data_IF_322707654441
#
_entry.id   IF_322707654441
#
_cell.length_a   1.000
_cell.length_b   1.000
_cell.length_c   1.000
_cell.angle_alpha   90.00
_cell.angle_beta   90.00
_cell.angle_gamma   90.00
#
_symmetry.space_group_name_H-M   'P 1'
#
loop_
_entity.id
_entity.type
_entity.pdbx_description
1 polymer ?
#
# COMPACT_ATOMS: atom_id res chain seq x y z
N UNK A 1 11.70 0.10 -2.93
CA UNK A 1 12.63 -1.10 -3.69
C UNK A 1 12.14 -1.65 -5.44
N UNK A 2 13.30 -2.06 -5.87
CA UNK A 2 12.98 -2.15 -7.71
C UNK A 2 11.82 -2.68 -8.26
N UNK A 3 10.80 -3.74 -7.61
CA UNK A 3 10.32 -4.36 -8.33
C UNK A 3 8.88 -3.56 -8.67
N UNK A 4 8.54 -2.56 -7.91
CA UNK A 4 7.01 -1.67 -8.28
C UNK A 4 7.64 -0.22 -8.40
N UNK A 5 6.74 0.11 -10.03
CA UNK A 5 6.64 1.79 -9.87
C UNK A 5 5.04 2.09 -9.42
N UNK A 6 5.37 3.71 -8.54
CA UNK A 6 3.96 3.89 -8.15
C UNK A 6 4.04 5.44 -9.34
N UNK A 7 2.87 5.86 -9.47
CA UNK A 7 2.70 6.74 -10.80
C UNK A 7 1.64 7.64 -10.51
N UNK A 8 1.86 9.12 -10.82
CA UNK A 8 0.49 9.98 -10.28
C UNK A 8 -0.43 9.71 -11.62
N UNK A 9 -1.49 9.73 -11.41
CA UNK A 9 -2.63 10.42 -12.59
C UNK A 9 -3.44 11.61 -12.23
N UNK A 10 -3.73 12.51 -12.98
CA UNK A 10 -4.68 13.15 -12.65
C UNK A 10 -5.89 12.97 -13.54
N UNK A 11 -7.00 12.84 -12.87
CA UNK A 11 -8.53 12.30 -13.77
C UNK A 11 -9.20 10.71 -13.30
N UNK A 12 -8.74 10.00 -12.11
CA UNK A 12 -9.36 9.23 -11.71
C UNK A 12 -10.94 9.65 -11.32
N UNK A 13 -12.17 9.10 -12.34
CA UNK A 13 -13.14 9.06 -11.98
C UNK A 13 -13.93 7.95 -10.65
N UNK A 14 -14.15 8.89 -9.63
CA UNK A 14 -14.66 8.19 -8.58
C UNK A 14 -16.35 8.21 -8.28
N UNK A 15 -17.13 7.53 -8.52
CA UNK A 15 -18.34 8.11 -8.46
C UNK A 15 -19.00 9.26 -9.23
N UNK A 16 -18.44 9.50 -10.00
CA UNK A 16 -18.56 10.65 -11.21
C UNK A 16 -17.23 12.24 -10.85
N UNK A 17 -16.69 12.04 -9.68
CA UNK A 17 -16.08 13.36 -9.07
C UNK A 17 -14.97 12.66 -9.59
N UNK A 18 -14.10 13.59 -10.17
CA UNK A 18 -12.53 14.08 -10.30
C UNK A 18 -11.34 14.02 -9.33
N UNK A 19 -11.12 13.17 -9.35
CA UNK A 19 -9.78 12.63 -7.83
C UNK A 19 -8.68 12.47 -8.17
N UNK A 20 -7.72 13.07 -7.53
CA UNK A 20 -6.33 12.71 -8.03
C UNK A 20 -5.73 10.67 -7.54
N UNK A 21 -4.89 10.29 -8.22
CA UNK A 21 -5.03 8.82 -8.22
C UNK A 21 -3.92 8.38 -8.52
N UNK A 22 -3.49 7.54 -7.14
CA UNK A 22 -2.11 6.97 -7.76
C UNK A 22 -1.85 5.61 -8.29
N UNK A 23 -1.49 5.21 -9.26
CA UNK A 23 -1.73 4.24 -10.22
C UNK A 23 0.18 3.11 -9.97
N UNK A 24 -0.15 2.45 -9.03
CA UNK A 24 0.91 1.03 -8.54
C UNK A 24 0.98 0.10 -10.03
N UNK A 25 2.05 -0.10 -10.36
CA UNK A 25 2.13 -1.02 -11.74
C UNK A 25 3.47 -2.18 -10.73
N UNK A 26 2.72 -3.23 -11.27
CA UNK A 26 3.34 -4.57 -10.06
C UNK A 26 4.27 -4.81 -11.76
N UNK A 27 5.76 -4.79 -11.75
CA UNK A 27 6.40 -5.21 -13.11
C UNK A 27 6.91 -7.01 -13.24
N UNK A 28 5.72 -7.59 -14.55
CA UNK A 28 5.95 -8.64 -14.88
C UNK A 28 6.94 -9.39 -14.91
N UNK A 29 7.77 -8.92 -15.56
CA UNK A 29 9.04 -9.63 -16.48
C UNK A 29 10.32 -9.28 -15.62
N UNK A 30 10.54 -8.38 -14.40
CA UNK A 30 12.02 -8.29 -14.01
C UNK A 30 11.79 -9.01 -12.27
N UNK A 31 11.32 -10.28 -12.04
CA UNK A 31 11.39 -10.70 -10.85
C UNK A 31 12.59 -11.83 -10.94
N UNK A 32 14.17 -10.98 -10.21
CA UNK A 32 14.91 -12.02 -9.96
C UNK A 32 14.70 -12.87 -8.88
N UNK A 33 15.13 -14.11 -9.27
CA UNK A 33 14.76 -15.44 -8.67
C UNK A 33 14.93 -15.96 -7.39
N UNK A 34 15.39 -14.82 -6.69
CA UNK A 34 16.21 -15.19 -5.41
C UNK A 34 15.25 -14.91 -4.26
N UNK A 35 14.03 -13.96 -4.13
CA UNK A 35 12.91 -13.39 -2.91
C UNK A 35 12.04 -14.21 -3.09
N UNK A 36 11.21 -15.03 -4.41
CA UNK A 36 10.19 -15.55 -4.55
C UNK A 36 9.53 -16.32 -3.30
N UNK A 37 10.54 -17.31 -2.73
CA UNK A 37 10.12 -18.59 -1.72
C UNK A 37 9.85 -17.46 -0.70
N UNK A 38 10.81 -16.54 0.28
CA UNK A 38 10.11 -16.06 1.45
C UNK A 38 8.64 -15.34 1.38
N UNK A 39 8.18 -14.78 0.13
CA UNK A 39 6.72 -14.62 0.13
C UNK A 39 5.99 -15.48 0.32
N UNK A 40 5.80 -16.72 -0.27
CA UNK A 40 4.91 -17.32 -0.51
C UNK A 40 4.84 -18.49 -0.15
N UNK A 41 5.89 -18.93 0.67
CA UNK A 41 6.19 -20.25 2.08
C UNK A 41 5.22 -20.03 3.04
N UNK A 42 4.96 -18.67 3.45
CA UNK A 42 4.44 -18.28 4.49
C UNK A 42 2.99 -18.41 4.66
N UNK A 43 1.87 -18.65 3.29
CA UNK A 43 0.63 -17.97 3.19
C UNK A 43 -0.30 -19.06 2.25
N UNK A 44 -0.89 -20.06 3.36
CA UNK A 44 -1.74 -20.84 3.32
C UNK A 44 -2.32 -20.74 1.86
N UNK A 45 -3.14 -19.59 1.38
CA UNK A 45 -3.73 -19.65 0.04
C UNK A 45 -3.19 -19.94 -1.10
N UNK A 46 -1.43 -19.93 -1.03
CA UNK A 46 -0.68 -20.26 -2.55
C UNK A 46 -0.40 -21.76 -2.29
N UNK A 47 -0.86 -22.23 -1.13
CA UNK A 47 -0.59 -23.95 -1.02
C UNK A 47 -0.86 -24.93 -2.25
N UNK A 48 -2.07 -24.48 -2.92
CA UNK A 48 -2.76 -25.45 -4.13
C UNK A 48 -2.75 -24.42 -5.62
N UNK A 49 -2.26 -23.03 -5.58
CA UNK A 49 -2.41 -22.28 -6.76
C UNK A 49 -1.01 -21.82 -7.17
N UNK A 50 0.13 -22.04 -6.68
CA UNK A 50 1.53 -21.68 -6.65
C UNK A 50 1.51 -21.79 -8.32
N UNK A 51 2.21 -20.87 -9.37
CA UNK A 51 2.30 -21.06 -11.14
C UNK A 51 3.80 -20.09 -10.96
N UNK A 52 4.95 -21.46 -11.68
CA UNK A 52 5.96 -21.21 -11.78
C UNK A 52 6.03 -19.72 -12.89
N UNK A 53 4.52 -19.18 -13.58
CA UNK A 53 4.34 -18.35 -14.28
C UNK A 53 4.64 -17.22 -13.30
N UNK A 54 5.33 -15.83 -14.19
CA UNK A 54 6.02 -14.93 -13.25
C UNK A 54 4.57 -13.91 -13.59
N UNK A 55 4.19 -13.86 -14.80
CA UNK A 55 2.77 -13.20 -14.68
C UNK A 55 1.24 -13.14 -13.86
N UNK A 56 0.92 -15.13 -13.53
CA UNK A 56 0.02 -15.28 -12.93
C UNK A 56 0.42 -14.73 -11.18
N UNK A 57 1.56 -15.06 -10.88
CA UNK A 57 2.25 -14.46 -9.59
C UNK A 57 1.76 -13.13 -9.35
N UNK A 58 2.98 -12.33 -10.18
CA UNK A 58 2.46 -10.47 -10.09
C UNK A 58 0.71 -10.38 -10.11
N UNK A 59 0.06 -11.19 -10.61
CA UNK A 59 -1.22 -10.73 -10.42
C UNK A 59 -1.78 -11.23 -9.30
N UNK A 60 -1.28 -12.20 -8.71
CA UNK A 60 -1.87 -12.50 -7.37
C UNK A 60 -1.01 -11.76 -6.25
N UNK A 61 0.05 -11.45 -5.74
CA UNK A 61 0.35 -10.53 -6.03
C UNK A 61 -0.11 -8.67 -5.51
N UNK A 62 -0.80 -8.79 -6.76
CA UNK A 62 -1.59 -7.00 -7.31
C UNK A 62 -3.11 -7.16 -6.21
N UNK A 63 -3.62 -8.34 -6.11
CA UNK A 63 -4.57 -9.13 -5.61
C UNK A 63 -4.82 -8.72 -4.31
N UNK A 64 -3.30 -9.75 -3.75
CA UNK A 64 -3.41 -9.59 -2.27
C UNK A 64 -3.05 -8.38 -1.27
N UNK A 65 -2.37 -7.35 -1.92
CA UNK A 65 -1.93 -6.02 -2.43
C UNK A 65 -3.56 -5.18 -1.96
N UNK A 66 -4.10 -5.19 -3.12
CA UNK A 66 -6.00 -4.46 -3.44
C UNK A 66 -6.53 -4.96 -2.23
N UNK A 67 -6.66 -6.59 -1.51
CA UNK A 67 -7.45 -6.59 -0.45
C UNK A 67 -7.14 -6.92 1.22
N UNK A 68 -5.81 -6.70 0.82
CA UNK A 68 -5.06 -6.10 2.03
C UNK A 68 -5.36 -4.18 2.28
N UNK A 69 -5.06 -3.44 1.37
CA UNK A 69 -5.80 -2.42 1.70
C UNK A 69 -7.20 -2.18 2.06
N UNK A 70 -8.00 -3.21 1.06
CA UNK A 70 -9.69 -3.13 0.96
C UNK A 70 -9.93 -3.22 2.50
N UNK A 71 -9.01 -4.20 3.70
CA UNK A 71 -9.25 -4.37 4.67
C UNK A 71 -9.05 -3.34 5.46
N UNK A 72 -7.95 -2.89 5.41
CA UNK A 72 -7.56 -1.69 6.36
C UNK A 72 -8.64 -0.17 6.21
N UNK A 73 -8.78 0.15 4.78
CA UNK A 73 -9.32 0.82 4.38
C UNK A 73 -11.15 0.58 5.01
N UNK A 74 -11.04 -0.29 5.16
CA UNK A 74 -12.45 -0.93 5.58
C UNK A 74 -12.41 -0.62 7.70
N UNK A 75 -11.40 -1.22 7.91
CA UNK A 75 -11.31 -1.03 9.61
C UNK A 75 -11.64 0.79 9.97
N UNK A 76 -11.40 1.91 8.77
CA UNK A 76 -11.21 3.39 9.30
C UNK A 76 -10.17 3.96 9.29
N UNK A 77 -9.17 2.80 9.29
CA UNK A 77 -7.70 3.14 9.25
C UNK A 77 -7.41 4.40 7.85
N UNK A 78 -6.25 5.24 8.68
CA UNK A 78 -5.52 6.44 7.29
C UNK A 78 -5.22 5.56 6.47
N UNK A 79 -5.49 5.47 5.51
CA UNK A 79 -4.48 4.81 3.93
C UNK A 79 -5.49 5.26 2.86
N UNK A 80 -4.49 5.39 1.76
CA UNK A 80 -4.96 4.95 0.20
C UNK A 80 -6.09 4.46 -0.17
N UNK A 81 -7.44 4.74 -0.03
CA UNK A 81 -9.04 4.09 -0.23
C UNK A 81 -8.39 3.87 -1.96
N UNK A 82 -9.15 2.10 -1.79
CA UNK A 82 -8.69 1.37 -3.05
C UNK A 82 -9.86 1.84 -4.33
N UNK A 83 -9.68 1.79 -5.13
CA UNK A 83 -10.45 2.55 -6.28
C UNK A 83 -10.68 1.10 -7.19
N UNK A 84 -9.37 0.50 -8.14
CA UNK A 84 -9.55 -0.63 -9.10
C UNK A 84 -8.17 -1.13 -9.36
N UNK A 85 -9.04 -2.48 -9.26
CA UNK A 85 -7.60 -3.19 -9.39
C UNK A 85 -7.68 -3.82 -11.00
N UNK A 86 -6.82 -3.64 -11.85
CA UNK A 86 -6.76 -4.46 -13.83
C UNK A 86 -5.31 -5.16 -13.72
N UNK A 87 -5.62 -6.49 -13.64
CA UNK A 87 -4.48 -7.75 -13.53
C UNK A 87 -3.32 -7.29 -12.96
N UNK A 88 -2.34 -6.30 -12.80
CA UNK A 88 -1.10 -6.26 -12.06
C UNK A 88 -1.08 -4.75 -12.10
N UNK A 89 -2.27 -4.11 -12.14
CA UNK A 89 -2.50 -2.51 -12.03
C UNK A 89 -3.11 -2.53 -11.31
N UNK A 90 -2.99 -1.55 -9.85
CA UNK A 90 -3.59 -0.86 -8.70
C UNK A 90 -3.79 0.54 -8.49
N UNK A 91 -5.16 0.55 -8.89
CA UNK A 91 -5.20 1.83 -8.53
C UNK A 91 -6.04 2.65 -7.26
N UNK A 92 -5.10 3.41 -7.13
CA UNK A 92 -5.90 3.64 -5.39
C UNK A 92 -5.47 5.32 -5.21
N UNK A 93 -6.48 6.13 -4.43
CA UNK A 93 -6.61 7.15 -3.68
C UNK A 93 -4.31 7.92 -3.53
N UNK A 94 -4.52 9.09 -3.97
CA UNK A 94 -3.41 9.77 -4.12
C UNK A 94 -3.24 10.32 -2.43
N UNK A 95 -2.77 10.01 -1.63
CA UNK A 95 -2.35 11.00 -0.60
C UNK A 95 -1.39 12.01 -0.87
N UNK A 96 -1.83 13.25 -1.01
CA UNK A 96 -1.38 14.63 -1.02
C UNK A 96 -1.69 15.57 -1.55
N UNK A 97 -1.49 16.33 -2.27
CA UNK A 97 -2.41 18.18 -2.51
C UNK A 97 -1.69 18.57 -3.81
N UNK A 98 -2.55 18.89 -4.43
CA UNK A 98 -2.23 19.64 -5.60
C UNK A 98 -0.92 19.11 -7.05
N UNK A 99 -1.16 17.37 -7.06
CA UNK A 99 -0.41 16.73 -7.48
C UNK A 99 0.76 16.20 -7.26
N UNK A 100 1.27 16.78 -5.85
CA UNK A 100 2.37 16.38 -5.23
C UNK A 100 1.82 15.13 -4.23
N UNK A 101 2.63 14.19 -4.42
CA UNK A 101 2.64 13.11 -3.22
C UNK A 101 2.68 13.99 -1.49
N UNK A 102 1.60 12.96 -1.03
CA UNK A 102 2.59 13.81 0.38
C UNK A 102 3.59 13.07 1.05
N UNK A 103 4.27 13.99 1.79
CA UNK A 103 6.03 13.20 2.13
C UNK A 103 5.61 11.91 3.17
N UNK A 104 6.86 11.48 2.46
CA UNK A 104 6.52 10.29 3.77
C UNK A 104 7.31 10.38 4.95
N UNK A 105 6.70 9.73 5.92
CA UNK A 105 7.50 10.45 7.59
C UNK A 105 9.04 10.32 7.63
N UNK A 106 9.55 9.86 6.77
CA UNK A 106 11.04 10.00 7.26
C UNK A 106 11.51 11.36 7.08
N UNK A 107 10.73 12.20 5.76
CA UNK A 107 10.62 13.11 5.33
C UNK A 107 10.06 14.60 5.69
N UNK A 108 9.17 13.90 7.21
CA UNK A 108 8.07 15.11 7.45
C UNK A 108 8.77 16.28 8.60
N UNK A 109 8.87 17.50 7.72
CA UNK A 109 9.04 18.59 9.12
C UNK A 109 7.93 18.38 10.18
N UNK A 110 8.48 17.59 11.51
CA UNK A 110 7.61 17.65 12.47
C UNK A 110 8.55 18.09 13.73
N UNK A 111 8.12 19.10 14.29
CA UNK A 111 8.39 19.11 15.96
C UNK A 111 7.87 18.59 17.00
N UNK A 112 9.03 18.73 18.25
CA UNK A 112 9.16 17.20 19.06
C UNK A 112 7.40 16.82 19.42
N UNK A 113 6.55 17.58 19.82
CA UNK A 113 5.08 17.54 19.72
C UNK A 113 4.39 16.49 18.77
N UNK A 114 5.00 17.19 17.64
CA UNK A 114 4.47 16.30 15.99
C UNK A 114 4.84 15.28 16.26
N UNK A 115 6.51 14.88 16.46
CA UNK A 115 6.82 13.06 16.31
C UNK A 115 5.97 12.56 17.39
N UNK A 116 5.86 13.06 18.52
CA UNK A 116 5.52 12.33 19.92
C UNK A 116 3.51 11.78 19.09
N UNK A 117 2.86 12.37 18.77
CA UNK A 117 2.02 12.62 18.04
C UNK A 117 1.54 11.36 16.69
N UNK A 118 2.89 11.14 15.84
CA UNK A 118 2.97 10.52 14.94
C UNK A 118 3.55 8.94 15.22
N UNK A 119 4.42 9.26 16.64
CA UNK A 119 4.44 7.43 17.12
C UNK A 119 2.95 7.13 17.88
N UNK A 120 2.43 7.43 18.34
CA UNK A 120 0.88 7.20 19.29
C UNK A 120 0.21 6.82 18.02
N UNK A 121 0.17 7.64 17.10
CA UNK A 121 -0.92 7.27 15.72
C UNK A 121 -0.24 6.39 14.95
N UNK A 122 0.71 5.61 14.86
CA UNK A 122 1.33 4.51 14.16
C UNK A 122 1.80 3.45 14.78
N UNK A 123 1.58 3.81 16.54
CA UNK A 123 0.71 2.79 17.28
C UNK A 123 -0.53 1.97 16.92
N UNK A 124 -1.30 3.18 17.33
CA UNK A 124 -2.69 2.97 17.39
C UNK A 124 -3.08 2.00 15.62
N UNK A 125 -2.26 2.70 14.67
CA UNK A 125 -2.42 1.59 13.26
C UNK A 125 -2.22 0.11 13.23
N UNK A 126 -0.84 -0.11 13.56
CA UNK A 126 -0.22 -1.12 14.14
C UNK A 126 -1.24 -2.04 15.04
N UNK A 127 -1.47 -1.37 15.91
CA UNK A 127 -2.64 -2.18 16.87
C UNK A 127 -3.76 -2.70 16.05
N UNK A 128 -4.41 -1.75 15.83
CA UNK A 128 -5.73 -1.71 14.64
C UNK A 128 -5.84 -2.95 13.52
N UNK A 129 -4.45 -2.83 12.79
CA UNK A 129 -4.11 -3.45 11.90
C UNK A 129 -4.39 -5.07 12.60
N UNK A 130 -3.69 -5.41 13.34
CA UNK A 130 -3.36 -6.72 14.17
C UNK A 130 -4.59 -7.02 14.64
N UNK A 131 -5.51 -6.34 15.31
CA UNK A 131 -6.52 -7.23 15.72
C UNK A 131 -7.92 -7.29 15.06
N UNK A 132 -7.89 -6.19 14.53
CA UNK A 132 -9.14 -5.75 13.88
C UNK A 132 -9.02 -6.24 12.51
N UNK A 133 -7.74 -5.74 11.46
CA UNK A 133 -7.62 -6.25 9.96
C UNK A 133 -7.02 -7.52 10.16
N UNK A 134 -6.75 -8.33 11.11
CA UNK A 134 -5.60 -9.60 11.41
C UNK A 134 -5.05 -9.51 9.92
N UNK A 135 -3.49 -8.47 10.18
CA UNK A 135 -2.77 -8.35 9.39
C UNK A 135 -1.80 -7.61 10.01
N UNK A 136 -0.54 -8.35 9.32
CA UNK A 136 1.12 -7.67 9.86
C UNK A 136 1.48 -7.06 8.69
N UNK A 137 1.88 -5.94 8.98
CA UNK A 137 2.81 -5.04 7.57
C UNK A 137 4.30 -5.51 8.15
N UNK A 138 4.83 -6.22 6.73
CA UNK A 138 6.19 -6.95 7.20
C UNK A 138 7.13 -5.75 6.80
N UNK A 139 7.33 -4.83 6.32
CA UNK A 139 7.93 -4.02 6.43
C UNK A 139 7.79 -2.62 6.73
N UNK A 140 7.21 -2.79 7.80
CA UNK A 140 6.36 -1.50 8.42
C UNK A 140 8.06 -0.25 8.75
N UNK A 141 7.93 0.93 7.99
CA UNK A 141 9.24 2.19 8.84
C UNK A 141 8.50 2.98 7.90
N UNK A 142 9.23 3.98 8.44
CA UNK A 142 9.36 5.37 8.03
C UNK A 142 9.53 5.74 6.72
N UNK A 143 9.67 5.10 5.47
CA UNK A 143 9.97 5.35 4.26
C UNK A 143 8.75 4.27 3.79
N UNK A 144 7.62 3.71 4.78
CA UNK A 144 6.55 3.20 4.00
C UNK A 144 5.36 3.69 4.70
N UNK A 145 5.57 4.75 5.37
CA UNK A 145 4.30 5.61 6.37
C UNK A 145 4.39 6.90 5.30
N UNK A 146 2.92 7.75 5.46
CA UNK A 146 3.07 9.19 5.03
C UNK A 146 2.82 9.72 5.87
N UNK A 147 3.08 10.84 5.92
CA UNK A 147 2.44 12.10 6.66
C UNK A 147 1.85 13.06 5.77
N UNK A 148 0.05 13.05 6.08
CA UNK A 148 -0.81 13.92 5.09
C UNK A 148 -1.77 14.17 6.49
N UNK A 149 -2.06 16.03 5.96
CA UNK A 149 -3.20 16.12 6.79
C UNK A 149 -3.31 16.16 8.58
N UNK A 150 -2.01 16.40 8.54
CA UNK A 150 -1.18 16.26 10.37
C UNK A 150 -1.49 14.90 10.66
N UNK A 151 -1.72 13.92 9.96
CA UNK A 151 -1.98 12.02 10.36
C UNK A 151 -0.80 11.47 9.56
N UNK A 152 -0.31 10.27 10.60
CA UNK A 152 0.63 9.30 9.89
C UNK A 152 -0.63 8.39 8.65
N UNK A 153 -0.43 7.84 7.52
CA UNK A 153 -0.75 7.25 6.69
C UNK A 153 0.09 5.60 6.35
#
# INVERSE_FOLDING_TARGET
GGQRGVFWAAGGLDGGRVVEVAVKVFKTSVLVFRDRDAYVSGDYRFRHGYSKNPRKMVKLWAEKEFRNLHRIYAAGLPCPRPIRLKTHILIMQMLGSQGNPAPKLKDADLDGPGWERAYNETFSIMWTMYHTCHLVHGDLSEYNLLYHDGKVA
#
